data_IF_221441650632
#
_entry.id   IF_221441650632
#
_cell.length_a   1.000
_cell.length_b   1.000
_cell.length_c   1.000
_cell.angle_alpha   90.00
_cell.angle_beta   90.00
_cell.angle_gamma   90.00
#
_symmetry.space_group_name_H-M   'P 1'
#
loop_
_entity.id
_entity.type
_entity.pdbx_description
1 polymer ?
#
# COMPACT_ATOMS: atom_id res chain seq x y z
N UNK A 1 32.71 -20.13 40.46
CA UNK A 1 32.23 -19.53 39.69
C UNK A 1 31.21 -18.46 39.91
N UNK A 2 31.71 -17.50 38.60
CA UNK A 2 32.10 -15.87 38.96
C UNK A 2 30.39 -15.25 38.97
N UNK A 3 29.91 -14.58 39.26
CA UNK A 3 28.32 -13.71 39.36
C UNK A 3 28.88 -13.07 37.85
N UNK A 4 30.18 -12.45 37.21
CA UNK A 4 29.72 -12.25 36.14
C UNK A 4 29.74 -12.84 34.88
N UNK A 5 29.82 -14.16 34.87
CA UNK A 5 29.78 -15.33 34.14
C UNK A 5 28.25 -16.12 34.04
N UNK A 6 27.62 -15.79 34.91
CA UNK A 6 26.44 -15.90 35.47
C UNK A 6 25.66 -15.26 34.91
N UNK A 7 25.85 -13.59 35.02
CA UNK A 7 25.20 -12.48 34.26
C UNK A 7 25.52 -12.07 32.90
N UNK A 8 26.27 -12.24 32.33
CA UNK A 8 26.67 -12.73 30.65
C UNK A 8 26.13 -13.78 29.88
N UNK A 9 25.92 -15.09 30.46
CA UNK A 9 25.05 -16.07 30.28
C UNK A 9 23.90 -16.17 30.02
N UNK A 10 22.82 -15.24 31.50
CA UNK A 10 21.79 -14.99 31.45
C UNK A 10 21.47 -13.43 30.30
N UNK A 11 22.15 -13.06 30.00
CA UNK A 11 22.05 -11.31 28.66
C UNK A 11 22.17 -11.88 27.39
N UNK A 12 23.21 -13.24 27.55
CA UNK A 12 22.86 -14.02 26.46
C UNK A 12 22.01 -14.53 25.89
N UNK A 13 21.30 -15.39 26.86
CA UNK A 13 20.24 -15.83 26.38
C UNK A 13 19.14 -15.37 26.21
N UNK A 14 18.53 -14.22 27.26
CA UNK A 14 17.80 -12.87 26.72
C UNK A 14 17.76 -12.11 25.51
N UNK A 15 19.43 -11.62 25.00
CA UNK A 15 19.37 -11.15 23.37
C UNK A 15 19.65 -12.30 22.56
N UNK A 16 19.80 -13.94 22.77
CA UNK A 16 18.80 -14.73 21.80
C UNK A 16 17.61 -15.07 21.79
N UNK A 17 16.79 -14.94 22.72
CA UNK A 17 15.30 -15.26 22.84
C UNK A 17 14.84 -13.81 22.11
N UNK A 18 15.55 -12.15 22.40
CA UNK A 18 14.49 -11.50 21.70
C UNK A 18 14.84 -11.36 20.59
N UNK A 19 16.24 -12.09 20.00
CA UNK A 19 16.18 -12.12 18.62
C UNK A 19 15.60 -13.54 17.58
N UNK A 20 15.47 -14.00 17.91
CA UNK A 20 14.09 -15.39 17.99
C UNK A 20 12.66 -14.68 17.56
N UNK A 21 12.51 -14.33 19.33
CA UNK A 21 11.02 -13.70 19.00
C UNK A 21 10.77 -12.72 17.52
N UNK A 22 11.95 -11.86 17.84
CA UNK A 22 11.61 -10.99 16.61
C UNK A 22 12.05 -11.01 15.46
N UNK A 23 13.44 -11.84 14.77
CA UNK A 23 13.50 -12.08 13.42
C UNK A 23 12.39 -12.62 12.56
N UNK A 24 11.58 -13.75 13.27
CA UNK A 24 10.59 -14.53 12.57
C UNK A 24 9.55 -12.97 11.97
N UNK A 25 9.27 -12.64 12.92
CA UNK A 25 8.12 -11.24 12.78
C UNK A 25 8.80 -10.36 11.75
N UNK A 26 9.86 -10.19 11.98
CA UNK A 26 10.73 -8.67 11.16
C UNK A 26 10.62 -9.44 9.42
N UNK A 27 10.99 -10.65 9.16
CA UNK A 27 11.10 -10.75 8.00
C UNK A 27 9.47 -11.23 6.95
N UNK A 28 8.57 -11.68 8.13
CA UNK A 28 6.93 -11.18 7.72
C UNK A 28 6.52 -10.13 7.43
N UNK A 29 7.09 -9.51 8.20
CA UNK A 29 6.60 -8.05 7.87
C UNK A 29 7.31 -7.40 6.88
N UNK A 30 8.69 -7.55 6.53
CA UNK A 30 9.65 -7.29 5.42
C UNK A 30 9.01 -7.65 3.94
N UNK A 31 8.57 -9.10 3.91
CA UNK A 31 7.55 -9.60 3.03
C UNK A 31 6.58 -9.31 2.67
N UNK A 32 5.78 -9.18 4.07
CA UNK A 32 4.18 -8.14 3.97
C UNK A 32 3.83 -6.70 3.27
N UNK A 33 5.64 -5.82 3.76
CA UNK A 33 5.37 -4.59 3.11
C UNK A 33 6.24 -4.88 1.63
N UNK A 34 6.94 -5.58 1.33
CA UNK A 34 7.38 -5.87 -0.31
C UNK A 34 5.91 -6.10 -1.26
N UNK A 35 5.14 -7.16 -0.57
CA UNK A 35 4.06 -7.62 -1.25
C UNK A 35 3.15 -6.56 -1.65
N UNK A 36 2.87 -6.14 -0.19
CA UNK A 36 1.76 -4.59 -0.39
C UNK A 36 2.34 -3.69 -1.52
N UNK A 37 3.24 -3.25 -1.65
CA UNK A 37 4.39 -1.90 -2.27
C UNK A 37 4.09 -2.88 -3.86
N UNK A 38 4.70 -4.17 -3.85
CA UNK A 38 4.01 -5.09 -5.73
C UNK A 38 2.70 -4.28 -5.54
N UNK A 39 2.16 -5.59 -5.08
CA UNK A 39 0.51 -5.13 -4.82
C UNK A 39 -0.08 -3.44 -5.52
N UNK A 40 0.28 -2.55 -4.54
CA UNK A 40 0.01 -1.29 -4.97
C UNK A 40 -0.06 -0.67 -6.11
N UNK A 41 1.70 -0.92 -6.56
CA UNK A 41 1.90 -0.47 -7.95
C UNK A 41 1.06 -1.92 -8.98
N UNK A 42 0.97 -2.94 -8.79
CA UNK A 42 -0.04 -3.50 -9.74
C UNK A 42 -0.93 -3.06 -9.97
N UNK A 43 -1.84 -2.61 -8.79
CA UNK A 43 -3.57 -2.06 -8.79
C UNK A 43 -3.32 -0.85 -9.35
N UNK A 44 -2.36 0.19 -8.92
CA UNK A 44 -2.32 1.52 -9.62
C UNK A 44 -2.24 1.31 -11.16
N UNK A 45 -1.28 0.93 -11.71
CA UNK A 45 -1.13 0.51 -13.06
C UNK A 45 -2.09 -0.18 -13.63
N UNK A 46 -2.95 -1.00 -13.23
CA UNK A 46 -3.92 -1.86 -13.65
C UNK A 46 -4.95 -0.90 -13.84
N UNK A 47 -5.28 0.24 -12.49
CA UNK A 47 -6.62 0.92 -12.81
C UNK A 47 -6.15 2.16 -13.78
N UNK A 48 -5.39 2.46 -14.01
CA UNK A 48 -4.36 3.65 -15.58
C UNK A 48 -5.21 2.67 -16.28
N UNK A 49 -4.65 1.62 -16.83
CA UNK A 49 -4.93 1.07 -17.78
C UNK A 49 -6.26 0.62 -18.16
N UNK A 50 -6.86 0.32 -17.13
CA UNK A 50 -8.80 -0.30 -17.31
C UNK A 50 -9.83 1.42 -17.41
N UNK A 51 -8.67 2.45 -17.09
CA UNK A 51 -9.42 3.79 -17.43
C UNK A 51 -9.06 4.29 -18.41
N UNK A 52 -8.15 4.13 -19.44
CA UNK A 52 -7.66 4.34 -20.46
C UNK A 52 -8.31 3.13 -21.36
N UNK A 53 -8.66 1.97 -21.24
CA UNK A 53 -9.41 1.52 -21.81
C UNK A 53 -10.66 1.06 -22.30
N UNK A 54 -11.34 1.96 -20.73
CA UNK A 54 -12.90 2.32 -21.03
C UNK A 54 -13.18 3.62 -21.61
N UNK A 55 -12.13 4.36 -21.33
CA UNK A 55 -12.33 5.66 -22.33
C UNK A 55 -12.10 5.38 -24.14
N UNK A 56 -11.20 4.35 -24.46
CA UNK A 56 -10.76 3.91 -25.70
C UNK A 56 -12.10 3.09 -26.15
N UNK A 57 -12.10 2.26 -25.44
CA UNK A 57 -14.05 1.49 -25.34
C UNK A 57 -15.15 2.35 -25.74
N UNK A 58 -15.47 3.30 -24.92
CA UNK A 58 -16.11 4.10 -25.12
C UNK A 58 -16.50 4.98 -26.18
N UNK A 59 -15.03 5.95 -26.96
CA UNK A 59 -14.63 6.80 -27.92
C UNK A 59 -14.73 5.94 -29.18
N UNK A 60 -14.87 4.42 -29.30
CA UNK A 60 -15.30 3.50 -30.46
C UNK A 60 -16.56 3.35 -30.70
N UNK A 61 -17.48 3.77 -29.90
CA UNK A 61 -18.93 3.89 -30.70
C UNK A 61 -19.19 5.15 -31.29
N UNK A 62 -18.35 6.39 -31.19
CA UNK A 62 -19.12 7.52 -31.93
C UNK A 62 -19.98 8.20 -31.73
N UNK A 63 -21.01 7.76 -30.13
CA UNK A 63 -22.02 8.86 -30.32
C UNK A 63 -21.96 9.85 -29.17
N UNK A 64 -21.06 9.54 -28.46
CA UNK A 64 -20.62 10.53 -27.74
C UNK A 64 -19.69 11.85 -28.20
N UNK A 65 -19.71 12.16 -29.11
CA UNK A 65 -18.97 13.30 -30.28
C UNK A 65 -19.77 14.28 -29.98
N UNK A 66 -21.15 14.89 -28.93
CA UNK A 66 -21.46 16.10 -28.65
C UNK A 66 -21.93 16.10 -27.31
N UNK A 67 -22.98 16.07 -26.76
CA UNK A 67 -22.90 16.85 -25.08
C UNK A 67 -22.70 15.64 -24.40
N UNK A 68 -22.42 14.23 -24.57
CA UNK A 68 -22.01 13.54 -23.48
C UNK A 68 -20.66 13.45 -23.77
N UNK A 69 -19.88 14.17 -24.39
CA UNK A 69 -18.00 14.30 -24.49
C UNK A 69 -17.98 14.21 -22.64
N UNK A 70 -18.15 14.74 -21.96
CA UNK A 70 -18.06 14.55 -20.50
C UNK A 70 -17.83 13.37 -19.88
N UNK A 71 -18.66 12.17 -20.31
CA UNK A 71 -18.98 10.96 -19.68
C UNK A 71 -17.39 10.36 -19.69
N UNK A 72 -17.20 10.54 -21.19
CA UNK A 72 -15.44 9.28 -20.50
C UNK A 72 -14.64 9.78 -19.36
N UNK A 73 -14.76 11.21 -19.61
CA UNK A 73 -13.82 11.78 -18.38
C UNK A 73 -13.99 11.35 -16.98
N UNK A 74 -15.55 11.28 -16.55
CA UNK A 74 -15.91 11.16 -15.36
C UNK A 74 -15.77 9.35 -14.82
N UNK A 75 -15.45 8.83 -16.15
CA UNK A 75 -15.56 7.19 -15.51
C UNK A 75 -14.02 7.16 -15.26
N UNK A 76 -13.24 7.91 -16.48
CA UNK A 76 -11.67 7.90 -15.71
C UNK A 76 -11.11 8.56 -14.98
N UNK A 77 -12.28 9.89 -14.21
CA UNK A 77 -11.41 10.54 -13.21
C UNK A 77 -12.34 9.47 -11.89
N UNK A 78 -13.37 8.92 -12.42
CA UNK A 78 -13.81 8.47 -10.64
C UNK A 78 -12.81 7.37 -10.01
N UNK A 79 -12.55 6.34 -10.66
CA UNK A 79 -11.79 5.48 -10.13
C UNK A 79 -10.45 6.24 -9.54
N UNK A 80 -9.79 7.12 -10.29
CA UNK A 80 -8.26 8.06 -9.59
C UNK A 80 -8.41 8.42 -8.70
N UNK A 81 -10.13 9.33 -8.78
CA UNK A 81 -10.25 10.33 -7.56
C UNK A 81 -10.83 9.68 -6.48
N UNK A 82 -11.24 8.21 -6.29
CA UNK A 82 -11.77 7.01 -5.14
C UNK A 82 -10.16 6.67 -4.66
N UNK A 83 -9.28 6.78 -5.85
CA UNK A 83 -8.01 6.06 -5.20
C UNK A 83 -6.99 7.30 -4.49
N UNK A 84 -7.17 8.10 -5.32
CA UNK A 84 -6.57 9.25 -4.82
C UNK A 84 -6.84 9.75 -3.11
N UNK A 85 -8.13 9.84 -2.69
CA UNK A 85 -9.13 10.52 -1.62
C UNK A 85 -8.49 9.34 -0.65
N UNK A 86 -8.55 7.62 -1.38
CA UNK A 86 -8.16 6.63 0.06
C UNK A 86 -6.68 6.50 0.17
N UNK A 87 -5.94 7.03 -0.78
CA UNK A 87 -4.54 7.38 -0.46
C UNK A 87 -4.73 8.60 0.62
N UNK A 88 -5.14 9.75 0.38
CA UNK A 88 -5.48 11.08 1.16
C UNK A 88 -5.56 10.58 2.64
N UNK A 89 -6.92 10.03 2.45
CA UNK A 89 -7.20 9.52 3.70
C UNK A 89 -6.23 8.67 4.99
N UNK A 90 -5.46 7.79 4.11
CA UNK A 90 -4.46 7.53 4.70
C UNK A 90 -3.63 8.26 5.43
N UNK A 91 -2.96 9.59 4.65
CA UNK A 91 -2.23 10.13 5.73
C UNK A 91 -2.86 11.05 6.22
N UNK A 92 -4.06 11.52 6.07
CA UNK A 92 -5.24 12.62 7.62
C UNK A 92 -5.16 12.16 8.47
N UNK A 93 -5.10 10.86 8.39
CA UNK A 93 -5.59 9.67 9.71
C UNK A 93 -3.82 9.67 10.60
N UNK A 94 -2.74 10.09 10.10
CA UNK A 94 -1.25 10.30 10.64
C UNK A 94 -1.60 11.44 11.49
N UNK A 95 -1.76 12.84 10.34
CA UNK A 95 -1.33 13.96 11.46
C UNK A 95 -2.90 14.69 12.29
N UNK A 96 -3.63 13.54 12.90
CA UNK A 96 -4.75 13.80 13.92
C UNK A 96 -4.44 13.22 15.21
N UNK A 97 -2.94 12.49 15.46
CA UNK A 97 -2.49 11.96 16.44
C UNK A 97 -1.84 12.63 17.58
N UNK A 98 -1.43 14.25 17.54
CA UNK A 98 -0.71 15.06 18.27
C UNK A 98 -1.46 16.46 18.43
N UNK A 99 -3.09 16.62 18.91
CA UNK A 99 -3.64 18.03 18.88
C UNK A 99 -4.07 17.53 20.27
#
# INVERSE_FOLDING_TARGET
MGQGETFDDLVGLFRRYVRQETVEPLRSLGRYILFGAAGSVLVGVGMVLLAVGALRGLQVWGELDGRWSWVPYLVAALPLALAGVRAASLIGKSGRSHG
#
